data_IF_226158835874
#
_entry.id   IF_226158835874
#
_cell.length_a   1.000
_cell.length_b   1.000
_cell.length_c   1.000
_cell.angle_alpha   90.00
_cell.angle_beta   90.00
_cell.angle_gamma   90.00
#
_symmetry.space_group_name_H-M   'P 1'
#
loop_
_entity.id
_entity.type
_entity.pdbx_description
1 polymer ?
#
# COMPACT_ATOMS: atom_id res chain seq x y z
N UNK A 1 26.56 -18.41 61.47
CA UNK A 1 25.27 -18.08 60.78
C UNK A 1 25.36 -16.49 59.99
N UNK A 2 26.03 -16.34 59.35
CA UNK A 2 26.32 -14.81 58.46
C UNK A 2 26.31 -14.63 57.24
N UNK A 3 26.02 -15.81 55.72
CA UNK A 3 26.47 -15.73 54.86
C UNK A 3 25.61 -16.09 53.98
N UNK A 4 24.15 -15.46 54.34
CA UNK A 4 23.34 -15.62 53.08
C UNK A 4 22.67 -14.66 53.03
N UNK A 5 22.91 -13.66 53.18
CA UNK A 5 22.45 -11.81 53.02
C UNK A 5 23.52 -11.28 51.93
N UNK A 6 24.32 -11.33 51.58
CA UNK A 6 25.44 -10.61 50.13
C UNK A 6 25.27 -11.05 48.91
N UNK A 7 23.60 -12.04 48.30
CA UNK A 7 23.31 -12.74 47.14
C UNK A 7 22.42 -12.02 46.52
N UNK A 8 21.91 -11.02 47.19
CA UNK A 8 20.11 -10.73 46.77
C UNK A 8 20.41 -8.91 46.07
N UNK A 9 21.58 -8.59 46.17
CA UNK A 9 21.98 -6.98 45.70
C UNK A 9 22.53 -6.86 43.81
N UNK A 10 23.40 -8.55 43.63
CA UNK A 10 23.82 -8.23 42.22
C UNK A 10 22.56 -8.47 41.46
N UNK A 11 21.25 -8.74 41.05
CA UNK A 11 20.69 -9.05 40.61
C UNK A 11 20.04 -7.95 39.78
N UNK A 12 19.93 -6.58 40.51
CA UNK A 12 18.86 -5.39 39.66
C UNK A 12 20.11 -4.28 38.77
N UNK A 13 21.30 -4.73 38.94
CA UNK A 13 22.21 -3.79 37.81
C UNK A 13 22.37 -4.83 36.42
N UNK A 14 22.29 -5.79 36.58
CA UNK A 14 21.81 -6.48 35.53
C UNK A 14 20.99 -6.27 34.27
N UNK A 15 19.91 -6.53 35.46
CA UNK A 15 18.51 -6.21 34.23
C UNK A 15 18.36 -4.49 33.74
N UNK A 16 18.75 -4.19 34.80
CA UNK A 16 18.51 -2.72 34.12
C UNK A 16 19.33 -2.26 32.67
N UNK A 17 21.15 -2.92 33.00
CA UNK A 17 21.76 -3.03 31.36
C UNK A 17 21.39 -3.66 30.25
N UNK A 18 20.64 -4.51 30.48
CA UNK A 18 19.68 -5.50 29.24
C UNK A 18 18.69 -4.87 28.92
N UNK A 19 17.59 -3.91 29.59
CA UNK A 19 16.86 -3.47 28.95
C UNK A 19 17.17 -1.86 28.76
N UNK A 20 18.04 -1.40 28.97
CA UNK A 20 18.88 -0.13 28.75
C UNK A 20 19.41 -0.68 26.86
N UNK A 21 19.92 -1.64 26.95
CA UNK A 21 20.26 -2.59 25.92
C UNK A 21 18.78 -2.53 24.56
N UNK A 22 18.01 -2.89 24.52
CA UNK A 22 16.97 -3.40 23.81
C UNK A 22 15.63 -2.03 23.67
N UNK A 23 16.22 -0.95 24.98
CA UNK A 23 15.59 0.25 24.28
C UNK A 23 16.80 0.85 23.09
N UNK A 24 17.67 0.97 23.79
CA UNK A 24 19.11 1.85 22.22
C UNK A 24 18.46 0.96 21.15
N UNK A 25 18.41 -0.15 20.95
CA UNK A 25 18.43 -0.69 19.67
C UNK A 25 17.42 -0.48 19.02
N UNK A 26 15.78 -0.83 20.23
CA UNK A 26 14.88 -0.13 19.52
C UNK A 26 14.64 1.40 18.69
N UNK A 27 15.31 2.16 19.97
CA UNK A 27 15.27 3.60 19.39
C UNK A 27 16.38 3.91 18.21
N UNK A 28 17.23 2.97 18.26
CA UNK A 28 18.35 2.75 16.78
C UNK A 28 17.45 2.23 15.34
N UNK A 29 16.59 1.19 15.73
CA UNK A 29 15.65 1.08 14.25
C UNK A 29 14.44 2.20 14.06
N UNK A 30 14.30 2.76 14.63
CA UNK A 30 12.52 3.44 14.79
C UNK A 30 13.52 4.13 13.79
N UNK A 31 14.60 5.04 14.60
CA UNK A 31 15.19 6.46 14.18
C UNK A 31 16.03 5.86 12.44
N UNK A 32 15.99 5.19 12.24
CA UNK A 32 17.05 4.46 10.61
C UNK A 32 15.17 4.61 9.64
N UNK A 33 14.11 4.22 10.39
CA UNK A 33 12.94 4.10 9.63
C UNK A 33 12.35 5.38 9.56
N UNK A 34 12.40 6.10 10.20
CA UNK A 34 12.10 7.68 10.47
C UNK A 34 12.52 8.57 9.63
N UNK A 35 14.43 8.51 9.10
CA UNK A 35 15.58 8.87 8.55
C UNK A 35 14.74 8.26 6.84
N UNK A 36 14.92 7.33 6.75
CA UNK A 36 14.32 6.79 5.60
C UNK A 36 13.53 7.42 4.77
N UNK A 37 11.95 7.06 5.79
CA UNK A 37 10.57 7.54 5.83
C UNK A 37 10.45 9.33 4.96
N UNK A 38 11.39 10.33 5.88
CA UNK A 38 11.55 11.64 6.07
C UNK A 38 12.22 11.77 4.47
N UNK A 39 13.59 10.81 4.03
CA UNK A 39 14.12 11.15 3.03
C UNK A 39 13.49 10.61 1.61
N UNK A 40 12.55 10.03 1.82
CA UNK A 40 11.79 9.00 1.00
C UNK A 40 10.43 9.60 0.60
N UNK A 41 9.89 10.27 1.22
CA UNK A 41 8.79 11.22 1.44
C UNK A 41 8.95 12.44 0.58
N UNK A 42 10.28 13.26 0.97
CA UNK A 42 10.46 14.39 0.44
C UNK A 42 10.76 14.14 -1.36
N UNK A 43 11.59 13.16 -1.73
CA UNK A 43 11.52 12.46 -2.91
C UNK A 43 10.27 12.56 -4.04
N UNK A 44 8.72 12.46 -2.96
CA UNK A 44 7.50 12.05 -3.29
C UNK A 44 6.63 13.41 -3.92
N UNK A 45 7.74 14.28 -3.66
CA UNK A 45 6.65 15.62 -3.24
C UNK A 45 6.47 16.26 -4.62
N UNK A 46 7.25 16.54 -5.81
CA UNK A 46 7.68 17.29 -6.52
C UNK A 46 8.00 17.07 -8.07
N UNK A 47 8.51 15.73 -8.14
CA UNK A 47 8.75 14.95 -9.25
C UNK A 47 7.86 15.00 -10.47
N UNK A 48 7.79 15.93 -11.21
CA UNK A 48 7.11 16.20 -12.90
C UNK A 48 8.79 15.77 -13.20
N UNK A 49 9.57 16.11 -12.74
CA UNK A 49 11.51 15.68 -13.54
C UNK A 49 11.54 14.63 -13.80
N UNK A 50 11.16 13.89 -13.52
CA UNK A 50 11.42 12.06 -13.90
C UNK A 50 10.16 11.61 -14.71
N UNK A 51 9.56 12.65 -15.12
CA UNK A 51 8.19 11.54 -16.22
C UNK A 51 8.91 12.02 -17.45
N UNK A 52 8.37 10.60 -18.60
CA UNK A 52 8.40 10.08 -20.07
C UNK A 52 7.38 11.89 -20.68
N UNK A 53 7.77 12.05 -21.76
CA UNK A 53 6.68 12.98 -22.68
C UNK A 53 5.11 12.79 -22.17
N UNK A 54 5.37 10.97 -22.55
CA UNK A 54 3.33 11.13 -22.50
C UNK A 54 3.27 10.30 -20.80
N UNK A 55 3.65 10.99 -20.17
CA UNK A 55 3.48 10.31 -18.60
C UNK A 55 3.27 11.79 -17.72
N UNK A 56 1.64 11.41 -17.63
CA UNK A 56 1.16 12.27 -16.50
C UNK A 56 0.98 12.53 -15.28
N UNK A 57 0.84 13.18 -14.41
CA UNK A 57 0.76 13.03 -13.26
C UNK A 57 -1.03 12.86 -12.66
N UNK A 58 -1.10 11.76 -12.14
CA UNK A 58 -3.06 11.45 -12.17
C UNK A 58 -3.22 12.98 -11.09
N UNK A 59 -2.27 13.48 -10.62
CA UNK A 59 -2.92 14.81 -9.63
C UNK A 59 -3.22 15.72 -10.19
N UNK A 60 -2.62 15.72 -11.47
CA UNK A 60 -2.65 16.79 -12.30
C UNK A 60 -3.59 16.61 -13.59
N UNK A 61 -4.27 15.47 -13.47
CA UNK A 61 -5.52 15.22 -14.61
C UNK A 61 -6.54 16.12 -13.96
N UNK A 62 -7.24 16.44 -15.44
CA UNK A 62 -8.72 17.10 -15.06
C UNK A 62 -9.63 16.77 -13.70
N UNK A 63 -10.43 16.69 -13.27
CA UNK A 63 -11.21 16.77 -12.18
C UNK A 63 -12.54 15.00 -12.84
N UNK A 64 -12.74 15.25 -13.66
CA UNK A 64 -13.38 14.18 -13.83
C UNK A 64 -12.54 12.68 -14.53
N UNK A 65 -11.00 12.83 -14.79
CA UNK A 65 -10.06 11.88 -15.15
C UNK A 65 -9.58 11.39 -13.84
N UNK A 66 -9.49 12.61 -12.62
CA UNK A 66 -8.82 11.99 -11.17
C UNK A 66 -10.30 11.13 -10.36
N UNK A 67 -11.39 11.22 -11.30
CA UNK A 67 -12.51 10.20 -10.34
C UNK A 67 -12.28 9.26 -11.11
N UNK A 68 -12.29 8.77 -12.47
CA UNK A 68 -12.01 7.59 -13.13
C UNK A 68 -11.09 7.06 -12.26
N UNK A 69 -9.81 7.74 -12.76
CA UNK A 69 -8.54 7.22 -11.92
C UNK A 69 -8.86 6.77 -10.52
N UNK A 70 -9.48 7.64 -9.75
CA UNK A 70 -10.00 6.59 -8.18
C UNK A 70 -10.68 5.46 -8.76
N UNK A 71 -11.64 5.40 -9.51
CA UNK A 71 -12.56 4.05 -9.51
C UNK A 71 -11.86 2.99 -10.32
N UNK A 72 -10.65 3.36 -11.23
CA UNK A 72 -9.80 1.94 -11.18
C UNK A 72 -8.97 1.56 -10.44
N UNK A 73 -8.58 2.17 -9.68
CA UNK A 73 -7.70 2.20 -8.54
C UNK A 73 -8.78 1.10 -7.40
N UNK A 74 -9.96 1.95 -6.82
CA UNK A 74 -11.07 0.67 -6.11
C UNK A 74 -11.43 -0.49 -6.73
N UNK A 75 -11.65 -0.55 -8.44
CA UNK A 75 -12.19 -1.47 -9.08
C UNK A 75 -10.83 -2.82 -8.81
N UNK A 76 -9.44 -2.17 -8.91
CA UNK A 76 -8.68 -2.79 -8.83
C UNK A 76 -8.14 -3.81 -7.67
N UNK A 77 -8.31 -2.78 -6.67
CA UNK A 77 -8.96 -3.24 -5.09
C UNK A 77 -9.85 -4.31 -5.18
N UNK A 78 -10.72 -4.28 -5.31
CA UNK A 78 -11.66 -5.43 -5.18
C UNK A 78 -11.61 -6.40 -6.05
N UNK A 79 -11.35 -6.04 -7.56
CA UNK A 79 -10.66 -7.87 -8.26
C UNK A 79 -9.31 -8.34 -7.14
N UNK A 80 -8.10 -7.37 -6.43
CA UNK A 80 -7.27 -8.60 -6.16
C UNK A 80 -8.06 -9.10 -4.58
N UNK A 81 -8.88 -8.75 -4.23
CA UNK A 81 -9.57 -9.60 -3.21
C UNK A 81 -10.34 -10.47 -3.24
N UNK A 82 -11.20 -10.36 -4.20
CA UNK A 82 -12.01 -11.51 -5.68
C UNK A 82 -11.07 -12.95 -5.74
N UNK A 83 -10.09 -12.15 -6.80
CA UNK A 83 -9.04 -13.68 -6.47
C UNK A 83 -8.45 -13.79 -5.63
N UNK A 84 -7.81 -13.26 -3.95
CA UNK A 84 -7.48 -14.06 -3.42
C UNK A 84 -8.83 -15.29 -2.51
N UNK A 85 -9.65 -14.78 -2.65
CA UNK A 85 -11.04 -15.76 -2.14
C UNK A 85 -10.73 -16.72 -3.31
N UNK A 86 -11.21 -16.54 -4.15
CA UNK A 86 -11.54 -17.57 -5.56
C UNK A 86 -10.79 -18.40 -6.03
N UNK A 87 -9.22 -17.40 -6.28
CA UNK A 87 -8.01 -17.71 -6.89
C UNK A 87 -8.26 -17.85 -8.76
N UNK A 88 -8.76 -16.93 -8.77
CA UNK A 88 -9.25 -16.58 -10.41
C UNK A 88 -9.66 -15.12 -10.36
N UNK A 89 -9.06 -14.52 -11.49
CA UNK A 89 -9.44 -12.65 -11.56
C UNK A 89 -11.03 -12.51 -12.12
N UNK A 90 -11.57 -11.36 -11.44
CA UNK A 90 -13.33 -11.86 -11.93
C UNK A 90 -13.05 -11.12 -13.27
N UNK A 91 -14.24 -11.16 -13.94
CA UNK A 91 -14.87 -11.15 -14.90
C UNK A 91 -15.55 -8.98 -14.65
N UNK A 92 -14.84 -8.16 -15.74
CA UNK A 92 -15.69 -7.04 -15.35
C UNK A 92 -17.52 -7.23 -15.52
N UNK A 93 -17.73 -8.03 -16.24
CA UNK A 93 -19.22 -7.81 -15.65
C UNK A 93 -19.81 -8.54 -14.17
N UNK A 94 -18.62 -9.19 -13.70
CA UNK A 94 -19.01 -9.86 -11.97
C UNK A 94 -18.62 -8.71 -11.33
N UNK A 95 -18.13 -7.83 -11.14
CA UNK A 95 -17.65 -6.70 -10.70
C UNK A 95 -18.68 -5.34 -11.01
N UNK A 96 -18.96 -5.54 -12.14
CA UNK A 96 -20.28 -4.99 -12.46
C UNK A 96 -21.41 -5.33 -11.29
N UNK A 97 -21.49 -6.63 -11.66
CA UNK A 97 -23.05 -6.52 -10.70
C UNK A 97 -22.73 -6.59 -9.23
N UNK A 98 -21.62 -6.52 -8.90
CA UNK A 98 -21.55 -6.16 -7.44
C UNK A 98 -21.38 -4.84 -6.85
N UNK A 99 -21.89 -3.78 -8.08
CA UNK A 99 -21.65 -2.33 -8.17
C UNK A 99 -20.53 -1.61 -7.79
N UNK A 100 -19.11 -2.55 -8.48
CA UNK A 100 -17.85 -1.93 -8.40
C UNK A 100 -17.42 -0.66 -9.05
N UNK A 101 -17.22 -0.01 -8.72
CA UNK A 101 -16.49 0.95 -10.06
C UNK A 101 -15.09 0.65 -10.43
N UNK A 102 -14.53 1.14 -11.69
CA UNK A 102 -15.56 1.50 -12.27
C UNK A 102 -16.43 0.99 -13.89
N UNK A 103 -16.41 -0.88 -13.01
CA UNK A 103 -17.19 -1.73 -13.78
C UNK A 103 -18.76 -0.92 -13.72
N UNK A 104 -19.45 -0.59 -12.50
CA UNK A 104 -20.38 -0.52 -11.99
C UNK A 104 -21.62 0.06 -13.34
N UNK A 105 -22.40 -0.06 -14.06
CA UNK A 105 -23.04 0.83 -15.23
C UNK A 105 -23.63 2.20 -14.85
N UNK A 106 -23.08 2.74 -13.46
CA UNK A 106 -23.54 4.14 -12.99
C UNK A 106 -22.27 4.50 -12.09
N UNK A 107 -22.18 5.74 -12.31
CA UNK A 107 -20.95 6.53 -11.62
C UNK A 107 -19.64 6.69 -12.69
N UNK A 108 -18.48 6.86 -11.91
CA UNK A 108 -17.30 6.93 -12.48
C UNK A 108 -16.73 5.94 -13.39
N UNK A 109 -16.83 6.24 -14.49
CA UNK A 109 -16.11 4.95 -15.26
C UNK A 109 -17.70 4.72 -16.42
N UNK A 110 -18.45 4.45 -15.94
CA UNK A 110 -19.53 4.15 -16.86
C UNK A 110 -19.68 4.43 -17.73
N UNK A 111 -18.98 5.26 -18.58
CA UNK A 111 -18.95 5.80 -19.82
C UNK A 111 -18.29 5.25 -20.87
N UNK A 112 -17.16 4.02 -19.60
CA UNK A 112 -16.66 2.67 -20.53
C UNK A 112 -16.61 1.27 -20.81
N UNK A 113 -16.57 0.79 -22.03
CA UNK A 113 -16.97 -0.24 -22.30
C UNK A 113 -15.65 -1.02 -21.52
N UNK A 114 -15.79 -2.21 -20.33
CA UNK A 114 -14.89 -2.84 -19.58
C UNK A 114 -14.60 -4.26 -20.28
N UNK A 115 -13.76 -4.56 -20.86
CA UNK A 115 -13.45 -5.76 -21.19
C UNK A 115 -12.13 -6.61 -20.37
N UNK A 116 -11.72 -7.67 -19.89
CA UNK A 116 -10.49 -8.15 -19.73
C UNK A 116 -9.93 -9.30 -20.93
N UNK A 117 -8.18 -9.28 -20.50
CA UNK A 117 -7.67 -10.03 -21.87
C UNK A 117 -6.52 -10.44 -20.47
N UNK A 118 -6.28 -11.82 -21.18
CA UNK A 118 -4.76 -12.56 -20.12
C UNK A 118 -4.44 -13.26 -21.29
N UNK A 119 -2.84 -12.97 -21.04
CA UNK A 119 -1.82 -13.25 -21.87
C UNK A 119 -0.13 -13.56 -21.02
N UNK A 120 0.09 -14.44 -21.16
CA UNK A 120 1.38 -15.02 -20.68
C UNK A 120 1.30 -14.83 -18.85
N UNK A 121 0.09 -15.63 -18.22
CA UNK A 121 -0.35 -15.19 -16.86
C UNK A 121 -0.31 -13.41 -16.48
N UNK A 122 -0.54 -12.78 -17.38
CA UNK A 122 -0.54 -11.11 -17.23
C UNK A 122 -2.39 -11.07 -17.07
N UNK A 123 -2.77 -10.44 -16.56
CA UNK A 123 -4.64 -10.14 -16.77
C UNK A 123 -4.15 -8.33 -17.02
N UNK A 124 -5.06 -8.24 -17.94
CA UNK A 124 -5.39 -6.42 -17.84
C UNK A 124 -6.80 -6.19 -17.88
N UNK A 125 -7.13 -5.43 -17.60
CA UNK A 125 -8.59 -4.52 -17.57
C UNK A 125 -8.65 -3.45 -18.73
N UNK A 126 -9.35 -3.69 -19.72
CA UNK A 126 -9.60 -2.54 -20.32
C UNK A 126 -10.86 -1.89 -20.71
N UNK A 127 -10.83 -0.37 -20.48
CA UNK A 127 -11.87 0.40 -20.92
C UNK A 127 -11.72 0.98 -22.49
N UNK A 128 -12.48 0.92 -22.80
CA UNK A 128 -13.38 2.25 -24.37
C UNK A 128 -14.51 2.83 -24.38
N UNK A 129 -14.02 3.92 -24.32
CA UNK A 129 -15.04 4.57 -24.29
C UNK A 129 -15.99 4.85 -25.49
#
# INVERSE_FOLDING_TARGET
MLSHHLRLIQSGSQQWRERAGVFALAGGIISVIAVYLAVNATGSRNDSRGLLPYQTLARTLPEPDQRVFRAIREGLSAAESERARTKAWPDPASLAAQGVAPFAPAGDGAAYQWSRSEQSGIVNYFGRP
#
